data_IF_368939528366
#
_entry.id   IF_368939528366
#
_cell.length_a   1.000
_cell.length_b   1.000
_cell.length_c   1.000
_cell.angle_alpha   90.00
_cell.angle_beta   90.00
_cell.angle_gamma   90.00
#
_symmetry.space_group_name_H-M   'P 1'
#
loop_
_entity.id
_entity.type
_entity.pdbx_description
1 polymer ?
#
# COMPACT_ATOMS: atom_id res chain seq x y z
N UNK A 1 4.19 -55.89 12.45
CA UNK A 1 3.45 -55.86 11.69
C UNK A 1 3.30 -55.44 10.49
N UNK A 2 3.78 -56.04 8.93
CA UNK A 2 3.50 -55.19 7.55
C UNK A 2 2.20 -54.77 7.10
N UNK A 3 1.98 -53.67 6.66
CA UNK A 3 1.22 -53.80 5.11
C UNK A 3 1.41 -52.66 5.02
N UNK A 4 2.26 -53.00 3.58
CA UNK A 4 2.23 -51.80 2.28
C UNK A 4 1.26 -51.81 1.62
N UNK A 5 0.45 -50.21 1.22
CA UNK A 5 -0.26 -50.02 0.04
C UNK A 5 0.80 -49.09 -1.26
N UNK A 6 0.58 -49.81 -2.15
CA UNK A 6 1.42 -49.09 -3.43
C UNK A 6 0.02 -48.97 -4.09
N UNK A 7 -0.67 -47.56 -4.63
CA UNK A 7 -1.45 -47.68 -5.60
C UNK A 7 -0.95 -46.48 -6.57
N UNK A 8 -0.49 -46.51 -7.87
CA UNK A 8 -0.11 -46.73 -8.54
C UNK A 8 -1.49 -45.92 -9.14
N UNK A 9 -1.72 -44.87 -10.07
CA UNK A 9 -2.99 -44.63 -11.07
C UNK A 9 -2.67 -44.00 -12.01
N UNK A 10 -2.66 -43.82 -13.08
CA UNK A 10 -2.30 -43.14 -14.36
C UNK A 10 -3.26 -42.08 -14.93
N UNK A 11 -2.64 -41.22 -15.21
CA UNK A 11 -2.90 -40.27 -16.18
C UNK A 11 -3.92 -40.59 -17.45
N UNK A 12 -4.94 -39.26 -18.03
CA UNK A 12 -5.04 -39.73 -19.20
C UNK A 12 -4.63 -38.05 -19.78
N UNK A 13 -3.92 -37.76 -20.57
CA UNK A 13 -3.83 -36.45 -21.52
C UNK A 13 -5.25 -36.25 -22.62
N UNK A 14 -5.24 -35.18 -22.39
CA UNK A 14 -6.58 -34.75 -23.63
C UNK A 14 -5.82 -33.40 -23.92
N UNK A 15 -5.96 -33.80 -25.48
CA UNK A 15 -5.07 -33.00 -26.52
C UNK A 15 -6.26 -32.46 -27.11
N UNK A 16 -6.57 -31.16 -27.54
CA UNK A 16 -7.40 -30.43 -28.91
C UNK A 16 -7.75 -29.15 -28.57
N UNK A 17 -7.46 -28.06 -29.51
CA UNK A 17 -7.28 -27.97 -30.49
C UNK A 17 -7.50 -26.58 -30.63
N UNK A 18 -6.62 -26.29 -31.70
CA UNK A 18 -6.34 -24.86 -32.39
C UNK A 18 -7.79 -24.54 -33.22
N UNK A 19 -8.03 -23.14 -33.11
CA UNK A 19 -8.30 -22.25 -34.24
C UNK A 19 -8.02 -20.79 -33.65
N UNK A 20 -7.69 -20.63 -34.98
CA UNK A 20 -7.01 -19.36 -35.46
C UNK A 20 -8.08 -18.27 -35.76
N UNK A 21 -8.21 -16.94 -35.70
CA UNK A 21 -9.35 -16.44 -36.10
C UNK A 21 -8.62 -14.93 -36.43
N UNK A 22 -8.18 -14.36 -38.31
CA UNK A 22 -7.80 -13.38 -38.19
C UNK A 22 -8.83 -12.53 -38.36
N UNK A 23 -9.53 -10.89 -38.11
CA UNK A 23 -9.97 -9.96 -38.92
C UNK A 23 -9.84 -8.72 -38.16
N UNK A 24 -8.98 -7.54 -38.72
CA UNK A 24 -8.99 -6.77 -39.51
C UNK A 24 -9.27 -5.60 -39.02
N UNK A 25 -8.54 -4.91 -38.89
CA UNK A 25 -8.73 -3.19 -38.88
C UNK A 25 -10.33 -2.38 -39.04
N UNK A 26 -9.85 -1.46 -38.16
CA UNK A 26 -10.98 -0.13 -38.41
C UNK A 26 -9.86 1.17 -38.23
N UNK A 27 -8.98 1.98 -38.60
CA UNK A 27 -8.26 2.91 -38.37
C UNK A 27 -10.13 4.04 -38.68
N UNK A 28 -9.79 4.79 -37.24
CA UNK A 28 -10.77 6.24 -37.63
C UNK A 28 -9.79 6.91 -36.87
N UNK A 29 -9.39 7.71 -37.40
CA UNK A 29 -8.60 9.24 -37.43
C UNK A 29 -9.58 10.52 -36.94
N UNK A 30 -9.80 10.16 -35.48
CA UNK A 30 -10.43 11.51 -34.59
C UNK A 30 -9.73 12.34 -34.22
N UNK A 31 -8.86 13.84 -34.77
CA UNK A 31 -8.27 14.42 -34.19
C UNK A 31 -9.27 15.38 -33.38
N UNK A 32 -9.60 15.75 -32.01
CA UNK A 32 -9.75 16.54 -31.48
C UNK A 32 -8.89 17.37 -30.42
N UNK A 33 -8.54 18.33 -31.09
CA UNK A 33 -7.45 18.97 -29.72
C UNK A 33 -8.08 19.83 -28.88
N UNK A 34 -8.56 19.49 -27.92
CA UNK A 34 -8.96 20.23 -26.76
C UNK A 34 -7.64 20.37 -25.86
N UNK A 35 -7.23 21.74 -25.83
CA UNK A 35 -6.45 22.28 -25.21
C UNK A 35 -7.65 23.17 -24.35
N UNK A 36 -6.85 22.75 -22.71
CA UNK A 36 -7.12 23.47 -21.62
C UNK A 36 -7.78 22.26 -20.55
N UNK A 37 -7.14 21.86 -20.13
CA UNK A 37 -7.39 21.63 -18.37
C UNK A 37 -6.61 21.67 -17.95
N UNK A 38 -6.34 22.59 -16.86
CA UNK A 38 -5.93 23.36 -16.26
C UNK A 38 -5.11 22.02 -14.90
N UNK A 39 -4.30 21.75 -15.28
CA UNK A 39 -3.84 20.34 -13.85
C UNK A 39 -3.92 20.99 -12.50
N UNK A 40 -4.84 20.59 -12.48
CA UNK A 40 -5.18 20.63 -10.82
C UNK A 40 -4.90 19.61 -10.53
N UNK A 41 -3.49 19.58 -9.90
CA UNK A 41 -2.72 18.41 -9.48
C UNK A 41 -2.52 18.69 -7.94
N UNK A 42 -3.96 18.44 -7.82
CA UNK A 42 -4.25 18.58 -6.28
C UNK A 42 -3.34 17.01 -5.55
N UNK A 43 -3.29 17.26 -4.44
CA UNK A 43 -2.85 16.22 -3.61
C UNK A 43 -3.73 14.74 -3.24
N UNK A 44 -3.75 14.23 -4.92
CA UNK A 44 -4.45 12.99 -4.87
C UNK A 44 -3.39 11.96 -5.26
N UNK A 45 -2.23 12.33 -6.05
CA UNK A 45 -1.45 11.41 -6.35
C UNK A 45 -1.13 10.33 -5.59
N UNK A 46 -1.72 9.07 -6.27
CA UNK A 46 -1.35 7.66 -4.96
C UNK A 46 0.14 7.15 -5.35
N UNK A 47 0.83 6.68 -4.48
CA UNK A 47 2.01 6.14 -4.52
C UNK A 47 2.03 5.31 -5.88
N UNK A 48 2.83 5.08 -6.66
CA UNK A 48 3.42 4.22 -7.48
C UNK A 48 3.45 2.71 -6.96
N UNK A 49 3.29 1.18 -7.21
CA UNK A 49 3.67 -0.11 -7.15
C UNK A 49 4.89 0.21 -7.55
N UNK A 50 5.90 -1.06 -6.61
CA UNK A 50 6.89 -1.44 -6.95
C UNK A 50 8.35 -0.68 -6.05
N UNK A 51 9.51 -0.99 -5.51
CA UNK A 51 10.33 -0.47 -4.49
C UNK A 51 10.84 0.65 -5.68
N UNK A 52 11.76 0.65 -6.67
CA UNK A 52 12.46 1.95 -7.19
C UNK A 52 11.59 2.78 -7.59
N UNK A 53 9.96 2.61 -7.89
CA UNK A 53 8.97 3.80 -8.31
C UNK A 53 8.29 4.18 -6.96
N UNK A 54 8.32 3.72 -6.31
CA UNK A 54 8.24 4.50 -4.92
C UNK A 54 9.05 5.28 -4.56
N UNK A 55 10.85 4.95 -4.09
CA UNK A 55 11.77 5.34 -3.71
C UNK A 55 11.54 7.09 -5.01
N UNK A 56 11.99 6.45 -5.91
CA UNK A 56 11.73 8.13 -6.88
C UNK A 56 10.78 8.69 -6.75
N UNK A 57 9.61 8.30 -6.32
CA UNK A 57 8.17 9.01 -5.60
C UNK A 57 8.34 10.08 -4.79
N UNK A 58 9.07 9.42 -3.68
CA UNK A 58 9.71 9.72 -2.13
C UNK A 58 10.72 10.84 -2.51
N UNK A 59 11.67 10.48 -3.20
CA UNK A 59 12.39 11.41 -3.56
C UNK A 59 12.58 12.88 -4.29
N UNK A 60 10.87 12.48 -5.06
CA UNK A 60 10.45 13.70 -5.69
C UNK A 60 9.51 14.23 -4.55
N UNK A 61 8.98 14.19 -3.38
CA UNK A 61 8.98 14.89 -2.27
C UNK A 61 7.11 15.27 -2.45
N UNK A 62 6.30 15.01 -3.65
CA UNK A 62 5.27 15.12 -3.99
C UNK A 62 4.45 15.01 -3.03
N UNK A 63 4.36 13.96 -2.17
CA UNK A 63 3.31 13.29 -0.63
C UNK A 63 3.58 14.38 0.27
N UNK A 64 4.54 15.31 0.18
CA UNK A 64 5.24 16.54 1.31
C UNK A 64 3.68 18.05 1.19
N UNK A 65 2.52 17.77 -0.09
CA UNK A 65 2.04 18.72 0.09
C UNK A 65 0.28 17.93 0.81
N UNK A 66 0.55 16.55 0.83
CA UNK A 66 -0.47 15.90 1.88
C UNK A 66 -0.93 16.10 3.03
N UNK A 67 -1.84 15.77 3.83
CA UNK A 67 -2.07 15.91 5.17
C UNK A 67 -1.35 15.64 5.91
N UNK A 68 0.08 16.10 6.52
CA UNK A 68 1.05 15.78 7.60
C UNK A 68 0.90 16.19 8.71
N UNK A 69 1.08 15.63 9.88
CA UNK A 69 1.44 15.79 10.86
C UNK A 69 1.98 16.92 11.10
N UNK A 70 1.91 17.95 12.29
CA UNK A 70 2.70 18.86 12.47
C UNK A 70 3.80 19.04 12.71
N UNK A 71 4.01 18.03 13.32
CA UNK A 71 5.74 17.74 13.98
C UNK A 71 5.80 16.38 14.14
N UNK A 72 7.59 15.87 14.26
CA UNK A 72 8.07 14.70 13.98
C UNK A 72 7.89 14.47 15.66
N UNK A 73 7.57 12.91 16.00
CA UNK A 73 7.21 12.88 17.27
C UNK A 73 7.62 11.09 17.20
N UNK A 74 7.35 10.98 18.95
CA UNK A 74 7.66 9.16 19.24
C UNK A 74 6.76 8.71 18.65
N UNK A 75 6.93 7.74 18.20
CA UNK A 75 5.74 6.40 17.13
C UNK A 75 4.67 5.91 18.89
N UNK A 76 3.72 5.75 18.54
CA UNK A 76 2.99 5.39 19.12
C UNK A 76 3.09 4.12 19.84
N UNK A 77 2.97 3.60 20.61
CA UNK A 77 3.18 1.84 21.16
C UNK A 77 1.89 1.50 20.31
N UNK A 78 1.88 0.03 20.21
CA UNK A 78 3.80 -0.98 19.82
C UNK A 78 4.07 -0.63 18.98
N UNK A 79 4.31 0.83 17.95
CA UNK A 79 5.10 0.63 16.61
C UNK A 79 6.47 0.33 16.56
N UNK A 80 6.85 -0.23 15.82
CA UNK A 80 8.21 -0.29 15.75
C UNK A 80 9.13 0.65 15.18
N UNK A 81 8.31 2.10 14.75
CA UNK A 81 9.00 2.82 13.89
C UNK A 81 9.37 3.81 14.86
N UNK A 82 9.91 3.86 16.06
CA UNK A 82 10.59 4.56 17.01
C UNK A 82 10.02 5.77 16.75
N UNK A 83 10.64 7.12 15.84
CA UNK A 83 9.96 8.20 16.03
C UNK A 83 9.70 8.31 14.61
N UNK A 84 8.80 9.16 14.32
CA UNK A 84 7.80 9.40 12.88
C UNK A 84 7.35 10.74 12.29
N UNK A 85 6.96 10.78 11.39
CA UNK A 85 5.72 12.20 11.07
C UNK A 85 4.43 11.17 9.92
N UNK A 86 3.54 11.29 10.21
CA UNK A 86 2.71 10.40 9.18
C UNK A 86 2.38 11.64 7.90
N UNK A 87 1.98 10.85 6.80
CA UNK A 87 1.40 12.65 5.84
C UNK A 87 0.35 11.26 5.30
N UNK A 88 -0.85 11.45 5.50
CA UNK A 88 -1.78 11.17 4.63
C UNK A 88 -2.39 11.79 3.27
N UNK A 89 -2.85 10.62 2.47
CA UNK A 89 -3.86 11.63 1.10
C UNK A 89 -5.12 12.43 1.20
N UNK A 90 -5.74 13.20 0.20
CA UNK A 90 -6.98 13.06 0.55
C UNK A 90 -7.94 12.26 0.82
N UNK A 91 -7.50 11.17 0.00
CA UNK A 91 -8.60 9.83 0.45
C UNK A 91 -8.83 9.23 1.58
N UNK A 92 -7.58 9.35 2.65
CA UNK A 92 -8.07 8.93 3.97
C UNK A 92 -8.34 10.31 4.74
N UNK A 93 -7.99 11.76 3.90
CA UNK A 93 -8.20 12.67 5.23
C UNK A 93 -9.61 13.31 5.08
N UNK A 94 -10.13 12.85 3.87
CA UNK A 94 -11.54 12.94 3.78
C UNK A 94 -12.71 11.87 4.31
N UNK A 95 -12.14 10.89 4.16
CA UNK A 95 -13.30 9.65 4.87
C UNK A 95 -12.27 9.58 6.41
N UNK A 96 -11.47 10.04 7.12
CA UNK A 96 -11.16 9.84 8.43
C UNK A 96 -12.48 9.61 9.40
N UNK A 97 -13.85 10.20 9.56
CA UNK A 97 -14.59 10.34 10.24
C UNK A 97 -15.57 9.01 10.00
N UNK A 98 -15.01 8.73 8.85
CA UNK A 98 -16.07 7.21 8.49
C UNK A 98 -16.07 6.29 9.26
N UNK A 99 -16.48 5.02 8.87
CA UNK A 99 -16.03 3.42 9.24
C UNK A 99 -16.33 2.55 8.59
N UNK A 100 -15.86 1.40 8.29
CA UNK A 100 -15.73 0.07 7.50
C UNK A 100 -14.13 0.16 6.83
N UNK A 101 -14.19 -0.41 5.90
CA UNK A 101 -13.22 -0.12 4.69
C UNK A 101 -12.43 1.33 4.55
N UNK A 102 -11.16 1.07 3.81
CA UNK A 102 -10.81 2.30 3.44
C UNK A 102 -11.40 2.86 1.62
N UNK A 103 -11.60 3.81 1.34
CA UNK A 103 -11.66 3.55 -0.25
C UNK A 103 -10.25 3.24 -0.80
N UNK A 104 -10.88 2.64 -2.09
CA UNK A 104 -9.34 2.75 -3.46
C UNK A 104 -8.82 3.71 -3.44
N UNK A 105 -7.45 3.58 -3.42
CA UNK A 105 -6.42 4.98 -3.36
C UNK A 105 -5.92 5.55 -2.21
N UNK A 106 -6.64 4.76 -0.91
CA UNK A 106 -6.28 5.28 0.10
C UNK A 106 -4.95 4.81 0.92
N UNK A 107 -3.51 6.42 0.89
CA UNK A 107 -2.75 6.23 1.07
C UNK A 107 -1.95 7.15 2.34
N UNK A 108 -0.71 6.52 3.06
CA UNK A 108 -0.04 7.60 3.96
C UNK A 108 1.57 6.88 3.75
N UNK A 109 2.54 7.93 3.94
CA UNK A 109 3.87 8.04 3.71
C UNK A 109 3.59 8.53 5.66
N UNK A 110 4.68 7.13 6.22
CA UNK A 110 5.50 7.66 7.28
C UNK A 110 7.05 7.93 6.99
N UNK A 111 7.73 9.06 7.79
CA UNK A 111 9.00 9.37 7.24
C UNK A 111 9.30 9.25 8.77
N UNK A 112 10.34 8.47 8.67
CA UNK A 112 11.31 7.49 10.21
C UNK A 112 12.41 8.45 10.49
N UNK A 113 12.60 9.16 11.54
CA UNK A 113 13.75 9.90 12.04
C UNK A 113 14.48 8.97 13.16
N UNK A 114 15.81 9.66 13.18
CA UNK A 114 16.42 8.96 14.17
C UNK A 114 16.32 9.87 15.65
N UNK A 115 15.32 11.09 15.41
CA UNK A 115 15.21 11.57 16.79
C UNK A 115 14.29 12.43 16.41
N UNK A 116 13.95 12.93 17.90
CA UNK A 116 12.44 14.16 17.68
C UNK A 116 12.95 15.92 16.82
N UNK A 117 13.99 16.08 16.75
CA UNK A 117 14.92 16.70 16.53
C UNK A 117 14.94 16.51 15.15
N UNK A 118 15.39 15.53 14.79
CA UNK A 118 16.07 15.19 13.29
C UNK A 118 15.36 16.10 12.67
N UNK A 119 15.91 16.79 11.35
CA UNK A 119 14.79 17.55 10.29
C UNK A 119 14.85 16.64 8.90
N UNK A 120 15.99 15.36 8.70
CA UNK A 120 15.37 15.11 7.75
C UNK A 120 15.26 13.01 7.98
N UNK A 121 14.38 12.91 6.96
CA UNK A 121 13.79 11.65 7.61
C UNK A 121 15.16 10.31 7.19
N UNK A 122 15.35 9.68 7.71
CA UNK A 122 16.50 8.12 7.50
C UNK A 122 15.80 7.26 6.66
N UNK A 123 14.64 7.47 6.50
CA UNK A 123 13.33 5.67 6.43
C UNK A 123 11.78 6.77 5.98
N UNK A 124 11.59 5.47 5.01
CA UNK A 124 10.38 5.64 4.64
C UNK A 124 9.18 4.37 5.06
N UNK A 125 8.26 4.73 5.38
CA UNK A 125 7.37 3.27 5.34
C UNK A 125 6.02 3.99 4.70
N UNK A 126 5.56 3.05 3.59
CA UNK A 126 3.86 3.74 2.69
C UNK A 126 3.12 2.48 2.72
N UNK A 127 2.30 3.23 2.73
CA UNK A 127 0.69 2.07 2.18
C UNK A 127 -0.14 2.32 1.11
N UNK A 128 -0.94 1.55 0.60
CA UNK A 128 -1.57 2.23 -0.48
C UNK A 128 -2.70 1.13 -0.71
N UNK A 129 -3.63 1.01 -0.54
CA UNK A 129 -5.17 0.47 -0.95
C UNK A 129 -5.51 0.17 -2.19
N UNK A 130 -5.21 -1.41 -2.26
CA UNK A 130 -4.85 -1.06 -4.23
C UNK A 130 -6.40 -1.85 -4.42
N UNK A 131 -7.33 -2.14 -4.20
CA UNK A 131 -8.67 -2.19 -3.96
C UNK A 131 -9.69 -2.57 -2.98
N UNK A 132 -10.76 -2.77 -3.16
CA UNK A 132 -11.71 -2.39 -2.57
C UNK A 132 -12.33 -3.33 -1.02
N UNK A 133 -12.18 -3.30 0.01
CA UNK A 133 -12.90 -4.06 0.91
C UNK A 133 -11.23 -4.72 1.74
N UNK A 134 -11.81 -5.64 3.11
CA UNK A 134 -10.50 -5.23 3.85
C UNK A 134 -9.81 -6.67 4.06
N UNK A 135 -9.11 -7.38 2.51
CA UNK A 135 -9.14 -9.09 3.22
C UNK A 135 -7.84 -9.09 3.48
N UNK A 136 -7.30 -8.82 4.96
CA UNK A 136 -6.74 -9.45 5.42
C UNK A 136 -5.28 -9.02 5.05
N UNK A 137 -4.75 -8.08 4.35
CA UNK A 137 -3.92 -7.15 3.98
C UNK A 137 -4.01 -7.45 2.46
N UNK A 138 -4.37 -8.43 1.76
CA UNK A 138 -4.04 -8.85 0.12
C UNK A 138 -4.91 -7.51 -0.46
N UNK A 139 -5.66 -6.28 0.05
CA UNK A 139 -5.93 -5.39 -0.83
C UNK A 139 -4.65 -4.09 -0.42
N UNK A 140 -3.81 -4.49 0.44
CA UNK A 140 -3.01 -3.18 0.51
C UNK A 140 -1.73 -3.67 -0.30
N UNK A 141 -1.26 -2.86 -0.64
CA UNK A 141 0.47 -2.28 -1.11
C UNK A 141 1.06 -1.46 0.52
N UNK A 142 2.19 -2.60 0.58
CA UNK A 142 3.25 -1.87 1.24
C UNK A 142 4.30 -1.65 0.78
N UNK A 143 5.27 -0.65 1.38
CA UNK A 143 6.74 -0.02 1.23
C UNK A 143 7.40 0.02 2.42
N UNK A 144 8.69 -0.54 2.77
CA UNK A 144 9.46 0.01 3.79
C UNK A 144 10.76 0.11 3.35
N UNK A 145 11.50 1.18 3.62
CA UNK A 145 13.31 1.30 3.52
C UNK A 145 13.10 1.84 5.09
N UNK A 146 13.47 1.02 6.03
CA UNK A 146 13.46 1.54 7.24
C UNK A 146 14.80 2.43 7.55
N UNK A 147 15.94 1.96 6.82
CA UNK A 147 17.09 3.22 7.05
C UNK A 147 17.79 4.02 5.59
N UNK A 148 18.27 4.89 6.06
CA UNK A 148 19.02 5.45 4.39
C UNK A 148 19.48 4.38 3.65
N UNK A 149 19.95 4.19 2.47
CA UNK A 149 19.91 3.16 1.89
C UNK A 149 20.35 1.82 2.31
N UNK A 150 18.75 1.86 3.20
CA UNK A 150 18.92 -0.09 3.23
C UNK A 150 18.13 -0.42 1.99
N UNK A 151 18.27 -1.60 2.35
CA UNK A 151 17.08 -2.31 0.97
C UNK A 151 15.67 -2.37 1.35
N UNK A 152 15.14 -2.04 0.32
CA UNK A 152 13.61 -1.82 0.48
C UNK A 152 12.50 -3.19 0.66
N UNK A 153 11.76 -3.31 1.68
CA UNK A 153 11.15 -4.67 1.16
C UNK A 153 9.63 -3.54 0.56
N UNK A 154 8.97 -4.28 -0.43
CA UNK A 154 7.75 -3.90 -1.36
C UNK A 154 6.86 -5.00 -1.17
N UNK A 155 5.95 -5.01 -2.05
CA UNK A 155 4.68 -5.84 -2.29
C UNK A 155 3.23 -6.03 -1.63
N UNK A 156 2.62 -6.90 -2.11
CA UNK A 156 1.39 -6.82 -1.58
C UNK A 156 1.18 -7.06 -0.05
N UNK A 157 0.37 -6.71 1.07
CA UNK A 157 0.28 -7.23 2.14
C UNK A 157 0.52 -9.04 2.40
N UNK A 158 -0.08 -9.60 1.77
CA UNK A 158 0.18 -11.00 1.57
C UNK A 158 1.58 -11.61 1.14
N UNK A 159 2.30 -11.11 0.56
CA UNK A 159 3.55 -11.50 0.42
C UNK A 159 4.49 -11.78 1.85
N UNK A 160 4.83 -13.03 1.81
CA UNK A 160 5.61 -13.58 3.26
C UNK A 160 6.59 -12.30 3.98
N UNK A 161 7.57 -11.55 3.33
CA UNK A 161 8.20 -11.16 3.92
C UNK A 161 7.37 -9.48 4.13
N UNK A 162 6.45 -8.72 3.26
CA UNK A 162 5.61 -7.86 3.68
C UNK A 162 4.81 -8.41 4.92
N UNK A 163 4.32 -9.52 4.71
CA UNK A 163 3.49 -9.93 5.75
C UNK A 163 4.58 -10.06 7.10
N UNK A 164 5.26 -10.53 7.37
CA UNK A 164 6.01 -10.82 8.28
C UNK A 164 6.31 -9.50 9.01
N UNK A 165 7.13 -7.88 7.91
CA UNK A 165 7.14 -6.73 7.98
C UNK A 165 6.50 -5.48 8.49
N UNK A 166 5.45 -5.92 7.71
CA UNK A 166 4.17 -4.58 8.05
C UNK A 166 3.22 -5.03 8.03
N UNK A 167 2.48 -6.20 7.58
CA UNK A 167 0.87 -6.36 7.71
C UNK A 167 0.56 -6.68 9.30
N UNK A 168 1.70 -7.84 9.37
CA UNK A 168 0.86 -8.32 10.80
C UNK A 168 0.91 -7.48 12.23
N UNK A 169 1.41 -6.40 12.39
CA UNK A 169 1.40 -5.51 12.79
C UNK A 169 -0.31 -4.43 12.40
N UNK A 170 -0.12 -4.44 11.17
CA UNK A 170 -1.36 -3.39 10.68
C UNK A 170 -2.45 -4.35 10.55
N UNK A 171 -2.40 -5.35 9.98
CA UNK A 171 -4.06 -5.97 10.61
C UNK A 171 -4.24 -5.30 11.69
N UNK A 172 -3.66 -5.65 12.94
CA UNK A 172 -4.46 -5.25 14.49
C UNK A 172 -5.09 -3.95 14.12
N UNK A 173 -5.03 -3.10 13.15
CA UNK A 173 -5.06 -1.53 13.12
C UNK A 173 -6.84 -1.91 12.66
N UNK A 174 -7.63 -2.01 13.42
CA UNK A 174 -9.46 -1.53 13.35
C UNK A 174 -10.27 -2.73 12.93
N UNK A 175 -9.59 -4.32 12.36
CA UNK A 175 -10.13 -5.53 12.15
C UNK A 175 -10.85 -6.08 13.59
N UNK A 176 -10.10 -5.27 14.70
CA UNK A 176 -10.22 -5.67 15.56
C UNK A 176 -10.87 -4.87 16.81
N UNK A 177 -11.71 -5.07 17.93
CA UNK A 177 -12.17 -3.86 18.54
C UNK A 177 -11.05 -3.97 20.27
N UNK A 178 -10.19 -5.00 19.83
CA UNK A 178 -8.93 -4.89 20.53
C UNK A 178 -8.26 -3.79 20.92
N UNK A 179 -8.14 -3.47 19.40
CA UNK A 179 -7.53 -2.02 18.94
C UNK A 179 -8.18 -0.24 19.16
N UNK A 180 -9.31 -0.50 19.72
CA UNK A 180 -10.07 0.15 20.26
C UNK A 180 -9.47 0.45 21.45
N UNK A 181 -9.04 1.13 22.38
CA UNK A 181 -9.52 2.90 21.78
C UNK A 181 -8.27 3.53 22.07
N UNK A 182 -7.11 3.12 21.38
CA UNK A 182 -6.21 4.53 21.74
C UNK A 182 -4.72 4.00 20.82
N UNK A 183 -4.75 4.75 19.43
CA UNK A 183 -5.91 5.38 18.60
C UNK A 183 -6.36 4.23 17.85
N UNK A 184 -7.66 3.93 17.93
CA UNK A 184 -8.58 2.82 17.24
C UNK A 184 -7.90 2.82 15.73
N UNK A 185 -7.19 2.33 14.93
CA UNK A 185 -6.92 2.07 13.42
C UNK A 185 -8.00 1.75 13.15
N UNK A 186 -8.20 1.40 11.39
CA UNK A 186 -9.51 1.09 10.89
C UNK A 186 -8.43 0.40 10.02
N UNK A 187 -9.18 -0.70 9.46
CA UNK A 187 -8.70 -1.52 7.94
C UNK A 187 -6.66 -0.75 8.29
N UNK A 188 -5.89 -1.29 8.61
CA UNK A 188 -4.59 -1.13 8.71
C UNK A 188 -4.30 0.14 8.67
N UNK A 189 -4.96 1.02 8.76
CA UNK A 189 -4.37 2.50 8.85
C UNK A 189 -4.66 2.73 10.51
N UNK A 190 -3.41 3.59 11.40
CA UNK A 190 -3.52 3.32 12.87
C UNK A 190 -3.47 4.82 12.71
N UNK A 191 -3.15 6.12 12.19
CA UNK A 191 -2.75 7.30 12.41
C UNK A 191 -3.68 8.08 11.08
N UNK A 192 -4.63 8.02 10.86
CA UNK A 192 -5.31 9.07 10.13
C UNK A 192 -4.80 10.70 9.79
N UNK A 193 -4.57 10.84 9.75
CA UNK A 193 -3.99 12.43 9.20
C UNK A 193 -5.38 13.00 8.47
N UNK A 194 -5.50 14.25 8.66
CA UNK A 194 -6.93 15.15 8.36
C UNK A 194 -6.85 16.31 8.66
#
# INVERSE_FOLDING_TARGET
MRTNWIGTLLAPSILVGMTAGCSSNNASSGSSSDAGGGSDAGNSQTPPIGASAVTAWLASGVYKGWHCESAVHMARPPSPHNVDRVCSNDVIANNAAGSGPWPVGAAAVKELYASTTATTPGGYAVYLKTQADSANGANWYYYGSLTAGGTAVDGMGTDATVMSQCTSCHLAAGSDAAHTPSPGGRDEVYTPVH
#
